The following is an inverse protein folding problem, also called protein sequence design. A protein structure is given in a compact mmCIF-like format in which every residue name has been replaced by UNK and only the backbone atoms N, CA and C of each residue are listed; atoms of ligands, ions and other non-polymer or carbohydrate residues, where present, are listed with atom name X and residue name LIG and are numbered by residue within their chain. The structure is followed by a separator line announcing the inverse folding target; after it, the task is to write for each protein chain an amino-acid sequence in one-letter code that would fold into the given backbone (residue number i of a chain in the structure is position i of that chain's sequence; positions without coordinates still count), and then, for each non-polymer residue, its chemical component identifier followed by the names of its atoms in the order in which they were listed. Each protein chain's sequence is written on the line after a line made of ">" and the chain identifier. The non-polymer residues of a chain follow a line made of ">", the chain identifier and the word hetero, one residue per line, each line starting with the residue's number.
data_IF_783210509173
#
_entry.id   IF_783210509173
#
_cell.length_a   1.000
_cell.length_b   1.000
_cell.length_c   1.000
_cell.angle_alpha   90.00
_cell.angle_beta   90.00
_cell.angle_gamma   90.00
#
_symmetry.space_group_name_H-M   'P 1'
#
loop_
_entity.id
_entity.type
_entity.pdbx_description
1 polymer ?
#
# COMPACT_ATOMS: atom_id res chain seq x y z
N UNK A 1 7.69 83.80 5.65
CA UNK A 1 7.95 83.09 4.71
C UNK A 1 8.42 81.61 4.59
N UNK A 2 8.32 80.34 4.15
CA UNK A 2 8.51 79.18 3.54
C UNK A 2 10.04 79.14 3.87
N UNK A 3 10.80 77.82 3.80
CA UNK A 3 10.04 76.77 2.88
C UNK A 3 12.19 75.92 3.04
N UNK A 4 12.51 74.91 3.19
CA UNK A 4 11.58 73.83 2.76
C UNK A 4 12.48 72.91 3.33
N UNK A 5 12.24 71.56 3.47
CA UNK A 5 12.34 70.31 4.56
C UNK A 5 13.56 69.63 2.85
N UNK A 6 14.47 68.89 3.48
CA UNK A 6 15.08 67.55 2.66
C UNK A 6 15.85 67.16 3.85
N UNK A 7 15.76 66.14 4.61
CA UNK A 7 15.50 64.49 4.91
C UNK A 7 16.54 63.89 4.24
N UNK A 8 17.52 63.26 5.01
CA UNK A 8 18.17 61.97 4.49
C UNK A 8 17.62 60.82 5.85
N UNK A 9 16.92 60.17 5.30
CA UNK A 9 16.37 58.88 5.66
C UNK A 9 17.59 57.95 5.42
N UNK A 10 18.27 56.94 6.51
CA UNK A 10 19.37 56.79 7.38
C UNK A 10 18.04 54.90 6.82
N UNK A 11 18.29 54.47 5.96
CA UNK A 11 17.22 53.12 5.65
C UNK A 11 18.69 52.08 6.36
N UNK A 12 18.14 51.63 7.73
CA UNK A 12 18.80 50.84 7.84
C UNK A 12 18.47 49.41 7.40
N UNK A 13 18.95 48.58 6.54
CA UNK A 13 18.45 47.03 5.72
C UNK A 13 18.82 46.29 6.43
N UNK A 14 18.23 46.01 7.75
CA UNK A 14 18.51 44.50 8.33
C UNK A 14 18.16 43.44 7.26
N UNK A 15 19.15 42.73 6.68
CA UNK A 15 19.21 41.61 6.14
C UNK A 15 19.11 40.69 7.28
N UNK A 16 17.41 40.20 7.26
CA UNK A 16 17.37 39.56 8.32
C UNK A 16 17.82 37.85 7.28
N UNK A 17 18.87 36.94 7.96
CA UNK A 17 18.76 35.92 6.95
C UNK A 17 18.50 34.74 7.82
N UNK A 18 17.29 34.24 7.81
CA UNK A 18 16.83 33.02 8.19
C UNK A 18 17.22 32.00 7.72
N UNK A 19 17.78 31.12 8.56
CA UNK A 19 18.50 30.12 8.50
C UNK A 19 17.73 29.34 8.68
N UNK A 20 16.64 28.47 7.76
CA UNK A 20 15.84 27.75 8.05
C UNK A 20 17.21 26.25 8.53
N UNK A 21 17.58 26.74 9.55
CA UNK A 21 18.61 25.34 10.26
C UNK A 21 17.46 24.03 10.32
N UNK A 22 17.11 23.06 9.10
CA UNK A 22 15.95 22.16 9.05
C UNK A 22 16.92 21.06 9.99
N UNK A 23 16.51 21.58 10.88
CA UNK A 23 17.27 20.31 12.19
C UNK A 23 16.77 19.50 12.05
N UNK A 24 16.82 18.35 11.62
CA UNK A 24 15.64 17.12 11.71
C UNK A 24 15.98 16.52 12.81
N UNK A 25 15.56 16.83 14.26
CA UNK A 25 15.46 16.72 15.47
C UNK A 25 15.21 15.23 15.31
N UNK A 26 16.04 14.08 15.21
CA UNK A 26 15.22 12.76 15.47
C UNK A 26 14.64 12.67 17.44
N UNK A 27 13.23 12.87 16.93
CA UNK A 27 12.87 12.74 18.57
C UNK A 27 12.45 11.74 19.15
N UNK A 28 13.02 10.70 18.46
CA UNK A 28 12.75 9.10 18.95
C UNK A 28 13.38 8.08 18.15
N UNK A 29 13.94 7.13 18.84
CA UNK A 29 14.42 5.92 17.91
C UNK A 29 13.78 4.55 18.97
N UNK A 30 13.04 3.55 18.39
CA UNK A 30 12.93 2.38 18.53
C UNK A 30 14.18 1.56 19.53
N UNK A 31 14.17 1.51 20.58
CA UNK A 31 15.65 1.56 21.23
C UNK A 31 16.85 0.38 20.78
N UNK A 32 17.78 0.60 21.02
CA UNK A 32 19.07 -0.22 20.69
C UNK A 32 18.68 -1.80 20.38
N UNK A 33 17.74 -2.05 20.16
CA UNK A 33 17.42 -3.31 20.41
C UNK A 33 17.52 -4.38 19.18
N UNK A 34 18.76 -4.30 18.18
CA UNK A 34 19.61 -4.99 17.27
C UNK A 34 19.25 -6.43 17.92
N UNK A 35 18.01 -7.30 17.20
CA UNK A 35 17.89 -8.51 17.98
C UNK A 35 16.80 -9.08 18.70
N UNK A 36 16.09 -8.45 19.02
CA UNK A 36 15.22 -8.23 19.98
C UNK A 36 14.01 -7.82 20.08
N UNK A 37 13.46 -6.80 18.76
CA UNK A 37 12.67 -6.48 18.17
C UNK A 37 11.54 -7.42 17.23
N UNK A 38 10.61 -8.16 17.86
CA UNK A 38 10.22 -9.00 17.04
C UNK A 38 9.15 -8.90 16.39
N UNK A 39 8.40 -7.32 16.50
CA UNK A 39 7.87 -6.95 15.64
C UNK A 39 8.43 -6.59 13.95
N UNK A 40 9.80 -6.71 13.91
CA UNK A 40 9.98 -6.81 12.43
C UNK A 40 10.90 -7.75 12.25
N UNK A 41 10.40 -9.10 12.74
CA UNK A 41 11.04 -10.73 13.11
C UNK A 41 12.55 -10.43 13.75
N UNK A 42 13.11 -9.60 14.26
CA UNK A 42 13.84 -9.99 15.10
C UNK A 42 15.54 -9.83 14.79
N UNK A 43 15.47 -9.74 13.47
CA UNK A 43 16.75 -9.23 12.39
C UNK A 43 16.66 -8.01 11.44
N UNK A 44 18.09 -7.24 11.36
CA UNK A 44 18.63 -6.04 10.58
C UNK A 44 18.29 -6.19 9.09
N UNK A 45 17.48 -7.27 8.63
CA UNK A 45 17.16 -7.05 7.24
C UNK A 45 15.78 -7.20 6.77
N UNK A 46 14.59 -7.00 8.11
CA UNK A 46 13.29 -7.34 7.88
C UNK A 46 12.15 -6.19 8.21
N UNK A 47 13.14 -5.09 7.97
CA UNK A 47 12.37 -3.79 8.70
C UNK A 47 11.46 -3.12 7.21
N UNK A 48 10.51 -2.01 7.96
CA UNK A 48 9.70 -1.36 6.98
C UNK A 48 10.11 -1.26 5.33
N UNK A 49 9.14 -1.11 4.08
CA UNK A 49 10.26 -0.90 2.67
C UNK A 49 8.69 0.15 2.32
N UNK A 50 7.70 0.17 2.59
CA UNK A 50 6.55 1.20 1.97
C UNK A 50 5.94 1.30 3.17
N UNK A 51 5.34 2.97 3.61
CA UNK A 51 4.32 3.01 4.19
C UNK A 51 3.30 3.70 3.35
N UNK A 52 2.15 3.75 4.03
CA UNK A 52 0.37 4.37 3.18
C UNK A 52 0.12 5.40 4.35
N UNK A 53 -0.13 6.67 4.85
CA UNK A 53 -0.14 7.48 6.01
C UNK A 53 -1.18 8.59 5.37
N UNK A 54 -1.83 9.07 6.86
CA UNK A 54 -2.55 9.67 6.97
C UNK A 54 -3.60 9.40 6.06
N UNK A 55 -4.19 8.47 6.53
CA UNK A 55 -6.13 7.79 6.41
C UNK A 55 -6.74 8.05 8.20
N UNK A 56 -7.82 8.33 7.52
CA UNK A 56 -8.29 7.96 8.34
C UNK A 56 -9.51 6.71 8.27
N UNK A 57 -8.60 5.39 8.35
CA UNK A 57 -9.72 4.64 7.73
C UNK A 57 -11.01 4.44 8.75
N UNK A 58 -10.69 4.23 9.95
CA UNK A 58 -11.80 4.09 11.02
C UNK A 58 -13.04 4.64 11.21
N UNK A 59 -12.24 6.13 10.67
CA UNK A 59 -13.21 7.24 10.56
C UNK A 59 -13.45 7.90 12.86
N UNK A 60 -12.84 7.50 13.01
CA UNK A 60 -12.17 7.98 14.38
C UNK A 60 -11.76 9.43 14.90
N UNK A 61 -11.48 10.25 13.55
CA UNK A 61 -10.96 11.12 13.50
C UNK A 61 -9.18 11.14 13.95
N UNK A 62 -8.44 10.21 14.48
CA UNK A 62 -6.97 10.30 14.26
C UNK A 62 -6.66 9.11 13.18
N UNK A 63 -5.39 9.36 12.31
CA UNK A 63 -4.87 9.12 10.93
C UNK A 63 -3.84 8.00 11.58
N UNK A 64 -4.08 6.81 10.88
CA UNK A 64 -3.36 5.64 10.70
C UNK A 64 -1.85 5.88 9.26
N UNK A 65 -1.00 5.48 9.95
CA UNK A 65 0.33 4.53 9.30
C UNK A 65 0.63 3.31 9.01
N UNK A 66 0.18 2.80 7.85
CA UNK A 66 0.35 1.39 7.59
C UNK A 66 1.36 1.10 6.98
N UNK A 67 2.56 0.38 7.62
CA UNK A 67 4.17 0.03 7.22
C UNK A 67 3.84 -1.57 7.02
N UNK A 68 4.68 -1.64 5.85
CA UNK A 68 4.80 -3.63 5.39
C UNK A 68 6.10 -3.82 6.55
N UNK A 69 5.76 -5.12 6.27
CA UNK A 69 7.23 -6.05 6.78
C UNK A 69 6.81 -7.46 6.22
N UNK A 70 8.51 -7.80 6.32
CA UNK A 70 8.64 -8.58 5.81
C UNK A 70 8.99 -9.94 6.62
N UNK A 71 8.32 -9.80 7.88
CA UNK A 71 8.73 -10.61 8.79
C UNK A 71 7.37 -11.47 8.48
N UNK A 72 7.89 -13.00 9.19
CA UNK A 72 6.68 -14.05 9.46
C UNK A 72 5.72 -14.00 7.68
N UNK A 73 6.43 -13.94 6.65
CA UNK A 73 6.29 -14.32 5.41
C UNK A 73 5.39 -12.96 4.39
N UNK A 74 5.61 -11.88 5.50
CA UNK A 74 5.31 -10.62 4.69
C UNK A 74 3.37 -10.39 5.55
N UNK A 75 4.23 -9.44 5.84
CA UNK A 75 2.59 -8.49 7.02
C UNK A 75 2.84 -7.00 7.04
N UNK A 76 0.96 -6.74 6.96
CA UNK A 76 1.08 -5.09 7.18
C UNK A 76 1.65 -4.87 8.88
N UNK A 77 1.51 -3.19 9.72
CA UNK A 77 1.42 -3.35 10.71
C UNK A 77 0.47 -1.43 10.76
N UNK A 78 -0.60 -1.58 11.11
CA UNK A 78 -0.83 -0.34 11.38
C UNK A 78 -0.63 0.37 12.85
N UNK A 79 0.13 1.72 12.47
CA UNK A 79 0.24 2.78 13.86
C UNK A 79 -0.94 4.03 13.67
N UNK A 80 -1.28 4.16 14.88
CA UNK A 80 -2.54 5.14 14.64
C UNK A 80 -2.17 6.43 15.68
N UNK A 81 -2.65 7.43 15.39
CA UNK A 81 -2.03 8.99 16.07
C UNK A 81 -2.93 8.80 17.52
N UNK A 82 -2.45 8.47 18.56
CA UNK A 82 -2.84 8.97 20.08
C UNK A 82 -2.44 10.11 20.74
N UNK A 83 -1.74 10.65 20.37
CA UNK A 83 -1.42 12.25 21.06
C UNK A 83 -0.54 12.90 20.46
N UNK A 84 -0.17 14.52 20.72
CA UNK A 84 1.05 15.30 20.30
C UNK A 84 1.82 14.22 19.64
N UNK A 85 2.45 13.80 18.77
CA UNK A 85 4.04 13.37 18.13
C UNK A 85 3.97 11.85 18.62
N UNK A 86 2.83 11.55 18.57
CA UNK A 86 2.69 10.00 19.83
C UNK A 86 2.22 9.13 18.66
N UNK A 87 2.50 7.90 17.99
CA UNK A 87 1.67 7.35 17.81
C UNK A 87 1.77 5.56 18.19
N UNK A 88 0.66 4.78 18.17
CA UNK A 88 0.27 3.24 19.09
C UNK A 88 0.22 2.51 18.19
N UNK A 89 0.95 1.39 18.31
CA UNK A 89 0.71 0.14 17.42
C UNK A 89 -0.87 -0.50 17.42
N UNK A 90 -1.68 -0.11 16.93
CA UNK A 90 -3.18 -0.82 16.95
C UNK A 90 -3.29 -1.94 16.26
N UNK A 91 -2.94 -2.45 15.43
CA UNK A 91 -2.92 -3.36 14.54
C UNK A 91 -2.21 -4.15 14.21
N UNK A 92 -1.72 -4.98 13.41
CA UNK A 92 -1.41 -6.35 12.47
C UNK A 92 -2.26 -7.21 11.33
N UNK A 93 -1.77 -7.18 10.77
CA UNK A 93 -2.45 -8.52 9.49
C UNK A 93 -2.29 -9.59 10.04
N UNK A 94 -3.00 -10.79 9.36
CA UNK A 94 -2.55 -12.01 9.53
C UNK A 94 -1.19 -12.48 9.40
N UNK A 95 -0.73 -13.70 10.20
CA UNK A 95 0.80 -14.37 9.86
C UNK A 95 0.27 -15.66 8.87
N UNK A 96 0.57 -15.40 7.87
CA UNK A 96 0.51 -15.92 6.50
C UNK A 96 1.57 -17.01 6.23
N UNK A 97 2.42 -17.00 6.54
CA UNK A 97 3.96 -17.88 6.80
C UNK A 97 4.39 -17.85 5.22
N UNK A 98 3.76 -17.03 4.31
CA UNK A 98 4.57 -17.35 2.53
C UNK A 98 6.19 -17.76 2.76
N UNK A 99 6.38 -18.57 2.03
CA UNK A 99 8.18 -19.28 1.78
C UNK A 99 8.63 -17.91 1.24
N UNK A 100 8.07 -17.16 0.21
CA UNK A 100 8.55 -15.69 0.05
C UNK A 100 8.20 -14.23 1.21
N UNK A 101 9.30 -14.43 2.59
CA UNK A 101 8.56 -13.38 2.91
C UNK A 101 9.04 -11.75 2.16
N UNK A 102 9.72 -12.12 1.34
CA UNK A 102 9.93 -10.64 0.73
C UNK A 102 8.85 -9.87 -0.60
N UNK A 103 7.89 -10.32 0.03
CA UNK A 103 6.67 -10.19 -1.31
C UNK A 103 5.94 -9.27 -1.27
N UNK A 104 5.52 -8.66 0.43
CA UNK A 104 4.70 -7.19 1.20
C UNK A 104 5.72 -6.15 0.53
N UNK A 105 5.66 -5.25 -0.15
CA UNK A 105 6.71 -4.17 -0.48
C UNK A 105 6.36 -3.02 -0.90
N UNK A 106 4.54 -3.30 -0.86
CA UNK A 106 3.62 -1.91 -0.77
C UNK A 106 2.20 -2.23 -0.19
N UNK A 107 1.74 -0.73 0.50
CA UNK A 107 0.86 -1.45 0.88
C UNK A 107 -0.34 0.14 0.44
N UNK A 108 -1.36 0.26 0.51
CA UNK A 108 -2.53 1.33 0.03
C UNK A 108 -3.45 1.31 1.13
N UNK A 109 -4.53 1.95 0.83
CA UNK A 109 -5.76 2.29 1.44
C UNK A 109 -6.59 2.40 0.70
N UNK A 110 -8.02 2.35 0.59
CA UNK A 110 -9.29 2.85 -0.30
C UNK A 110 -10.47 2.37 0.34
N UNK A 111 -11.30 2.45 -0.57
CA UNK A 111 -12.95 1.78 -0.77
C UNK A 111 -12.99 1.29 -2.19
N UNK A 112 -12.90 0.16 -1.90
CA UNK A 112 -12.93 -0.77 -3.10
C UNK A 112 -14.38 -1.05 -3.43
N UNK A 113 -14.86 -1.45 -3.09
CA UNK A 113 -16.11 -1.87 -2.84
C UNK A 113 -17.43 -0.55 -2.55
N UNK A 114 -16.71 0.45 -2.38
CA UNK A 114 -17.67 1.85 -2.28
C UNK A 114 -18.90 1.71 -1.30
N UNK A 115 -18.82 0.81 -0.33
CA UNK A 115 -19.54 0.91 0.46
C UNK A 115 -19.46 1.77 2.27
N UNK A 116 -18.30 2.80 1.89
CA UNK A 116 -17.98 3.57 2.71
C UNK A 116 -17.31 3.04 3.94
N UNK A 117 -17.08 1.77 4.17
CA UNK A 117 -15.36 1.47 4.91
C UNK A 117 -14.52 0.91 4.09
N UNK A 118 -13.68 1.26 4.96
CA UNK A 118 -11.85 1.95 4.35
C UNK A 118 -11.46 -0.13 4.39
N UNK A 119 -10.24 -0.16 3.21
CA UNK A 119 -9.77 -1.39 3.04
C UNK A 119 -8.02 -0.78 3.07
N UNK A 120 -7.62 -2.29 4.23
CA UNK A 120 -5.71 -2.21 3.69
C UNK A 120 -5.63 -3.37 2.82
N UNK A 121 -5.23 -2.68 1.59
CA UNK A 121 -4.81 -3.47 0.44
C UNK A 121 -3.14 -3.72 0.42
N UNK A 122 -2.76 -4.72 0.19
CA UNK A 122 -1.17 -5.02 0.09
C UNK A 122 -1.24 -6.89 -0.45
N UNK A 123 0.03 -6.64 -1.40
CA UNK A 123 0.35 -8.12 -1.48
C UNK A 123 1.36 -8.95 -0.82
N UNK A 124 1.36 -10.04 -0.98
CA UNK A 124 1.76 -11.27 -0.51
C UNK A 124 2.75 -12.52 -1.40
N UNK A 125 3.82 -12.80 -0.80
CA UNK A 125 4.85 -13.71 -1.58
C UNK A 125 4.99 -13.21 -3.02
N UNK A 126 4.87 -14.08 -4.02
CA UNK A 126 5.81 -13.58 -5.18
C UNK A 126 5.36 -14.84 -6.45
N UNK A 127 5.65 -16.06 -5.97
CA UNK A 127 5.12 -17.80 -6.83
C UNK A 127 3.75 -17.53 -6.19
N UNK A 128 2.88 -18.30 -6.98
CA UNK A 128 1.56 -17.97 -7.22
C UNK A 128 1.40 -19.50 -7.02
N UNK A 129 2.13 -20.21 -6.98
CA UNK A 129 2.12 -21.87 -6.56
C UNK A 129 2.07 -21.70 -4.49
N UNK A 130 2.89 -20.96 -3.80
CA UNK A 130 2.19 -20.39 -2.81
C UNK A 130 0.83 -19.90 -2.53
N UNK A 131 -0.11 -20.79 -1.53
CA UNK A 131 -1.16 -20.67 -1.93
C UNK A 131 -1.51 -19.31 -0.95
N UNK A 132 -0.49 -19.36 -0.29
CA UNK A 132 -1.18 -17.56 0.46
C UNK A 132 -0.70 -16.35 -0.27
N UNK A 133 0.09 -16.23 -1.59
CA UNK A 133 0.08 -15.33 -2.38
C UNK A 133 -0.84 -14.64 -3.56
N UNK A 134 -0.12 -13.60 -3.46
CA UNK A 134 -1.67 -12.87 -4.41
C UNK A 134 -1.84 -11.52 -3.21
N UNK A 135 -3.04 -10.83 -3.86
CA UNK A 135 -3.56 -9.94 -3.28
C UNK A 135 -4.32 -10.09 -1.59
N UNK A 136 -4.03 -9.37 -0.82
CA UNK A 136 -4.86 -9.61 0.51
C UNK A 136 -5.60 -8.08 1.14
N UNK A 137 -7.00 -8.22 1.15
CA UNK A 137 -7.78 -7.14 1.50
C UNK A 137 -8.07 -7.49 2.62
N UNK A 138 -8.03 -6.33 3.94
CA UNK A 138 -8.85 -6.08 5.05
C UNK A 138 -9.72 -4.87 5.03
N UNK A 139 -10.62 -5.30 5.24
CA UNK A 139 -11.94 -4.14 5.52
C UNK A 139 -12.30 -3.98 6.87
N UNK A 140 -12.10 -2.19 7.26
CA UNK A 140 -12.85 -1.75 9.03
C UNK A 140 -14.32 -2.57 8.64
N UNK A 141 -14.80 -3.35 9.74
CA UNK A 141 -15.75 -3.59 10.28
C UNK A 141 -16.97 -2.59 10.12
N UNK A 142 -16.67 -1.35 10.60
CA UNK A 142 -17.83 -0.26 10.38
C UNK A 142 -17.87 0.18 11.77
N UNK A 143 -17.82 -0.23 12.93
CA UNK A 143 -18.02 -0.16 14.39
C UNK A 143 -16.93 -0.17 15.49
N UNK A 144 -16.22 -0.72 15.38
CA UNK A 144 -15.07 -0.81 16.17
C UNK A 144 -14.14 -0.04 15.72
N UNK A 145 -13.14 0.57 16.88
CA UNK A 145 -11.98 1.42 16.55
C UNK A 145 -11.16 0.84 16.13
N UNK A 146 -9.98 0.47 14.69
CA UNK A 146 -9.24 -0.30 14.36
C UNK A 146 -9.88 -1.77 14.24
N UNK A 147 -10.77 -2.04 13.96
CA UNK A 147 -11.76 -2.99 13.11
C UNK A 147 -11.29 -3.82 12.18
N UNK A 148 -10.13 -4.23 12.12
CA UNK A 148 -10.09 -4.95 10.51
C UNK A 148 -10.20 -6.10 10.73
N UNK A 149 -10.03 -6.87 11.56
CA UNK A 149 -9.88 -8.17 11.54
C UNK A 149 -8.60 -9.30 11.87
N UNK A 150 -8.44 -10.59 11.72
CA UNK A 150 -7.20 -11.07 12.09
C UNK A 150 -6.84 -11.88 10.73
N UNK A 151 -7.67 -11.62 9.73
CA UNK A 151 -7.90 -12.92 8.28
C UNK A 151 -8.52 -12.19 7.33
N UNK A 152 -8.08 -11.76 6.38
CA UNK A 152 -8.21 -10.94 4.97
C UNK A 152 -9.52 -11.36 4.34
N UNK A 153 -10.35 -10.38 4.34
CA UNK A 153 -11.92 -10.46 4.05
C UNK A 153 -11.80 -10.96 2.38
N UNK A 154 -10.70 -10.72 1.86
CA UNK A 154 -10.45 -10.69 0.57
C UNK A 154 -8.93 -11.49 0.48
N UNK A 155 -8.75 -12.45 -0.05
CA UNK A 155 -7.67 -12.99 -0.31
C UNK A 155 -7.22 -13.90 -1.90
N UNK A 156 -6.80 -13.19 -3.11
CA UNK A 156 -6.69 -13.59 -4.05
C UNK A 156 -5.37 -14.20 -4.38
N UNK A 157 -5.09 -15.81 -4.71
CA UNK A 157 -3.99 -16.18 -5.38
C UNK A 157 -4.27 -16.10 -7.00
N UNK A 158 -3.65 -15.17 -7.70
CA UNK A 158 -3.47 -15.35 -9.12
C UNK A 158 -2.81 -16.52 -9.96
N UNK A 159 -2.63 -17.55 -9.34
CA UNK A 159 -2.55 -18.55 -10.27
C UNK A 159 -3.69 -19.21 -11.16
N UNK A 160 -5.32 -19.01 -10.21
CA UNK A 160 -6.47 -19.62 -11.05
C UNK A 160 -7.77 -17.71 -11.09
N UNK A 161 -7.28 -16.89 -10.73
CA UNK A 161 -8.02 -15.57 -10.74
C UNK A 161 -8.10 -15.10 -12.29
N UNK A 162 -6.99 -14.97 -12.89
CA UNK A 162 -7.00 -14.29 -14.32
C UNK A 162 -7.26 -15.33 -15.26
N UNK A 163 -7.41 -14.73 -16.58
CA UNK A 163 -8.14 -15.89 -17.75
C UNK A 163 -6.35 -16.75 -18.47
N UNK A 164 -5.46 -16.19 -18.19
CA UNK A 164 -4.08 -16.17 -18.15
C UNK A 164 -3.13 -16.27 -17.09
N UNK A 165 -3.54 -17.73 -16.05
CA UNK A 165 -2.55 -17.25 -14.54
C UNK A 165 -1.54 -16.69 -14.27
N UNK A 166 -0.99 -16.16 -13.48
CA UNK A 166 0.09 -15.59 -13.06
C UNK A 166 1.12 -16.90 -12.38
N UNK A 167 2.13 -17.34 -12.91
CA UNK A 167 3.21 -17.88 -11.95
C UNK A 167 3.88 -16.95 -10.95
N UNK A 168 4.10 -15.90 -11.63
CA UNK A 168 5.32 -14.45 -10.78
C UNK A 168 4.25 -13.26 -10.53
N UNK A 169 3.98 -13.08 -9.40
CA UNK A 169 3.44 -11.80 -8.94
C UNK A 169 4.63 -11.15 -8.21
N UNK A 170 5.14 -9.86 -8.70
CA UNK A 170 6.11 -8.99 -7.82
C UNK A 170 5.74 -6.92 -7.69
N UNK A 171 4.45 -7.11 -7.09
CA UNK A 171 4.15 -5.74 -7.27
C UNK A 171 5.50 -5.16 -6.43
N UNK A 172 5.83 -4.25 -7.05
CA UNK A 172 7.07 -3.25 -6.21
C UNK A 172 6.10 -1.70 -6.00
N UNK A 173 5.09 -1.66 -6.45
CA UNK A 173 4.66 -0.72 -6.17
C UNK A 173 3.03 -0.93 -6.62
N UNK A 174 1.85 -0.27 -6.19
CA UNK A 174 0.48 0.15 -6.98
C UNK A 174 -0.49 1.24 -6.46
N UNK A 175 -1.38 1.54 -6.80
CA UNK A 175 -2.61 2.66 -6.49
C UNK A 175 -3.80 1.85 -6.59
N UNK A 176 -4.44 2.96 -5.83
CA UNK A 176 -6.10 3.01 -5.67
C UNK A 176 -6.76 3.99 -5.91
N UNK A 177 -7.03 4.23 -6.59
CA UNK A 177 -8.13 5.39 -7.07
C UNK A 177 -9.49 4.91 -8.41
N UNK A 178 -10.77 5.81 -7.77
CA UNK A 178 -11.35 6.09 -9.10
C UNK A 178 -10.96 6.51 -10.18
N UNK A 179 -10.34 6.09 -11.20
CA UNK A 179 -9.97 6.66 -12.38
C UNK A 179 -11.05 6.64 -13.41
N UNK A 180 -12.01 6.31 -13.75
CA UNK A 180 -12.56 6.07 -14.59
C UNK A 180 -14.16 7.10 -14.36
N UNK A 181 -14.46 7.17 -13.19
CA UNK A 181 -15.51 7.96 -12.65
C UNK A 181 -16.64 7.28 -12.25
N UNK A 182 -16.65 5.97 -11.99
CA UNK A 182 -17.80 5.52 -12.41
C UNK A 182 -18.06 5.03 -10.33
N UNK A 183 -17.49 5.32 -9.38
CA UNK A 183 -16.90 5.63 -7.93
C UNK A 183 -16.71 4.64 -7.38
N UNK A 184 -16.61 3.45 -8.15
CA UNK A 184 -15.90 2.23 -8.04
C UNK A 184 -13.87 2.74 -7.71
N UNK A 185 -13.31 2.32 -6.99
CA UNK A 185 -11.79 2.52 -7.18
C UNK A 185 -11.49 1.39 -7.29
N UNK A 186 -10.36 1.34 -8.73
CA UNK A 186 -9.42 0.42 -9.05
C UNK A 186 -8.24 0.57 -8.22
N UNK A 187 -7.65 -1.21 -8.47
CA UNK A 187 -6.25 -1.67 -8.14
C UNK A 187 -5.41 -1.70 -9.18
N UNK A 188 -4.27 -0.61 -9.41
CA UNK A 188 -3.82 -0.22 -10.61
C UNK A 188 -2.17 -0.60 -10.47
N UNK A 189 -1.90 -1.86 -10.75
CA UNK A 189 -0.64 -2.14 -10.84
C UNK A 189 0.15 -3.01 -11.54
N UNK A 190 1.66 -2.96 -11.32
CA UNK A 190 2.80 -3.55 -12.14
C UNK A 190 3.41 -5.10 -11.55
N UNK A 191 2.76 -5.89 -12.72
CA UNK A 191 3.32 -7.05 -12.25
C UNK A 191 4.61 -7.43 -12.85
N UNK A 192 5.87 -7.65 -11.80
CA UNK A 192 6.87 -7.91 -12.36
C UNK A 192 7.14 -9.67 -12.28
N UNK A 193 6.39 -10.24 -13.80
CA UNK A 193 6.38 -11.55 -13.54
C UNK A 193 7.57 -12.45 -14.39
N UNK A 194 6.86 -13.04 -15.04
CA UNK A 194 7.82 -13.66 -16.07
C UNK A 194 8.15 -13.19 -17.34
N UNK A 195 8.73 -13.48 -17.98
CA UNK A 195 8.79 -12.74 -19.45
C UNK A 195 8.05 -13.51 -20.67
N UNK A 196 8.12 -14.44 -20.29
CA UNK A 196 7.05 -15.48 -21.14
C UNK A 196 5.96 -15.73 -20.07
N UNK A 197 4.39 -15.94 -20.51
CA UNK A 197 3.42 -16.96 -20.23
C UNK A 197 3.90 -18.05 -19.55
N UNK A 198 3.54 -18.48 -17.98
CA UNK A 198 3.79 -19.81 -18.11
C UNK A 198 2.63 -20.79 -18.29
N UNK A 199 1.49 -20.02 -18.33
CA UNK A 199 -0.14 -20.61 -18.38
C UNK A 199 -0.32 -20.37 -19.31
N UNK A 200 -1.51 -21.19 -20.66
CA UNK A 200 -2.53 -20.74 -21.82
C UNK A 200 -3.24 -20.12 -21.06
N UNK A 201 -4.30 -19.70 -21.64
CA UNK A 201 -5.86 -18.88 -21.42
C UNK A 201 -6.85 -20.06 -21.54
N UNK A 202 -7.81 -19.60 -20.23
CA UNK A 202 -8.99 -20.48 -20.42
C UNK A 202 -9.58 -20.78 -21.47
N UNK A 203 -9.66 -19.51 -22.75
CA UNK A 203 -10.66 -19.36 -23.87
C UNK A 203 -9.90 -19.48 -24.71
N UNK A 204 -8.35 -20.23 -24.88
CA UNK A 204 -7.30 -20.45 -25.77
C UNK A 204 -6.86 -19.31 -26.80
N UNK A 205 -7.05 -17.86 -26.32
CA UNK A 205 -6.41 -16.68 -26.93
C UNK A 205 -4.87 -16.93 -26.42
N UNK A 206 -4.05 -15.45 -27.04
CA UNK A 206 -3.03 -15.91 -26.85
C UNK A 206 -2.64 -15.26 -25.32
N UNK A 207 -1.58 -15.76 -24.73
CA UNK A 207 -1.29 -15.92 -23.10
C UNK A 207 0.06 -14.66 -23.39
N UNK A 208 -0.53 -13.57 -22.61
CA UNK A 208 0.47 -12.22 -22.21
C UNK A 208 2.00 -12.61 -21.04
N UNK A 209 3.13 -12.11 -21.57
CA UNK A 209 3.99 -11.99 -20.28
C UNK A 209 3.28 -11.82 -19.41
N UNK A 210 3.56 -12.33 -18.37
CA UNK A 210 3.18 -12.14 -17.11
C UNK A 210 4.17 -10.68 -16.40
N UNK A 211 4.99 -10.28 -17.07
CA UNK A 211 5.93 -8.63 -16.85
C UNK A 211 4.23 -7.97 -16.95
N UNK A 212 3.47 -7.71 -16.79
CA UNK A 212 2.30 -6.73 -17.54
C UNK A 212 1.91 -5.81 -16.08
N UNK A 213 1.10 -4.67 -16.94
CA UNK A 213 0.36 -3.39 -16.26
C UNK A 213 -1.27 -4.04 -15.98
N UNK A 214 -1.71 -3.94 -15.10
CA UNK A 214 -3.15 -4.70 -14.28
C UNK A 214 -3.61 -3.65 -14.30
N UNK A 215 -5.34 -3.59 -13.82
CA UNK A 215 -6.14 -2.58 -13.56
C UNK A 215 -7.21 -3.93 -13.49
N UNK A 216 -7.50 -3.88 -11.97
CA UNK A 216 -8.54 -4.52 -11.46
C UNK A 216 -9.59 -3.69 -10.35
N UNK A 217 -11.16 -3.83 -10.58
CA UNK A 217 -11.55 -3.75 -9.53
C UNK A 217 -12.24 -5.11 -8.67
N UNK A 218 -13.33 -4.64 -7.64
CA UNK A 218 -13.81 -5.46 -6.61
C UNK A 218 -15.39 -4.87 -6.92
N UNK A 219 -16.23 -6.40 -7.08
CA UNK A 219 -17.36 -6.60 -7.02
C UNK A 219 -17.49 -7.37 -6.10
N UNK A 220 -18.83 -7.49 -5.73
CA UNK A 220 -19.64 -7.64 -4.11
C UNK A 220 -19.21 -6.77 -3.19
N UNK A 221 -19.17 -7.38 -2.07
CA UNK A 221 -19.19 -6.54 -0.67
C UNK A 221 -18.08 -7.96 0.12
N UNK A 222 -17.15 -6.64 0.72
CA UNK A 222 -16.57 -7.35 1.58
C UNK A 222 -16.94 -7.71 2.87
N UNK A 223 -16.65 -9.32 3.65
CA UNK A 223 -17.17 -9.49 5.05
C UNK A 223 -18.63 -10.71 4.25
N UNK A 224 -19.26 -10.13 3.20
CA UNK A 224 -20.38 -11.29 2.90
C UNK A 224 -19.88 -12.11 2.10
N UNK A 225 -20.75 -13.14 1.00
CA UNK A 225 -20.75 -13.85 0.13
C UNK A 225 -20.68 -13.00 -1.00
N UNK A 226 -19.42 -13.29 -1.99
CA UNK A 226 -19.44 -12.41 -3.48
C UNK A 226 -18.34 -11.58 -3.86
N UNK A 227 -17.37 -10.89 -2.78
CA UNK A 227 -16.57 -9.97 -3.32
C UNK A 227 -15.46 -10.95 -4.45
N UNK A 228 -15.11 -10.66 -5.53
CA UNK A 228 -14.54 -11.22 -6.41
C UNK A 228 -14.05 -9.80 -7.15
N UNK A 229 -12.42 -10.38 -7.84
CA UNK A 229 -11.87 -9.14 -8.35
C UNK A 229 -12.39 -9.55 -10.02
N UNK A 230 -12.41 -8.05 -10.95
CA UNK A 230 -12.46 -8.56 -11.97
C UNK A 230 -11.04 -7.20 -12.90
N UNK A 231 -10.56 -7.80 -13.76
CA UNK A 231 -10.00 -7.62 -14.69
C UNK A 231 -10.63 -6.54 -16.03
N UNK A 232 -10.08 -5.61 -15.83
CA UNK A 232 -10.55 -3.84 -16.47
C UNK A 232 -9.53 -3.53 -17.95
N UNK A 233 -8.07 -4.22 -17.56
CA UNK A 233 -7.45 -4.22 -18.13
C UNK A 233 -6.16 -4.56 -18.04
N UNK A 234 -6.00 -5.03 -19.13
CA UNK A 234 -3.88 -5.55 -18.64
C UNK A 234 -3.32 -5.00 -20.14
N UNK A 235 -1.82 -5.09 -19.56
CA UNK A 235 -1.01 -4.95 -20.89
C UNK A 235 0.66 -5.01 -20.40
N UNK A 236 1.18 -6.21 -21.58
CA UNK A 236 2.25 -6.57 -21.49
C UNK A 236 3.36 -5.28 -22.13
N UNK A 237 4.07 -4.73 -22.12
CA UNK A 237 4.99 -4.32 -22.85
C UNK A 237 5.92 -4.86 -23.59
N UNK A 238 6.09 -6.44 -23.62
CA UNK A 238 7.19 -7.33 -23.95
C UNK A 238 6.31 -8.16 -25.32
N UNK A 239 4.73 -7.39 -25.29
CA UNK A 239 4.19 -8.39 -26.33
C UNK A 239 4.03 -7.27 -27.60
N UNK A 240 4.51 -6.37 -27.65
CA UNK A 240 4.43 -5.79 -28.32
C UNK A 240 4.02 -5.89 -29.43
N UNK A 241 3.05 -6.33 -30.46
CA UNK A 241 2.43 -7.54 -31.86
C UNK A 241 1.83 -8.36 -31.68
N UNK A 242 1.36 -8.70 -30.25
CA UNK A 242 0.67 -9.41 -30.19
C UNK A 242 -0.99 -9.22 -30.05
N UNK A 243 -1.47 -7.85 -30.60
CA UNK A 243 -2.87 -7.23 -30.87
C UNK A 243 -3.64 -7.36 -32.44
#
# INVERSE_FOLDING_TARGET
>A
MKKIVINLFSLALVVSFSFADGGFVQTSFAPAVIGSDTLWGGTVSTGVRAVSAGSDLDGDGKHEIWATSYANGGQVHCFEQSGTDTLELVWTSELTASTYGYGTRWVETGDLDSDGKGEVIFFIGNDQNDPVAGLHVYEWDGSTDNGYGTTADLHVNFLDAFNDSLKYARPELFSVADIDGDQTQEIIWACNGSSNPNYGTLDGSTPYSEDRFIIMSVTGDFGSFGAALVEEYSMSPRDVDKD
#
